data_IF_159519593678
#
_entry.id   IF_159519593678
#
_cell.length_a   1.000
_cell.length_b   1.000
_cell.length_c   1.000
_cell.angle_alpha   90.00
_cell.angle_beta   90.00
_cell.angle_gamma   90.00
#
_symmetry.space_group_name_H-M   'P 1'
#
loop_
_entity.id
_entity.type
_entity.pdbx_description
1 polymer ?
#
# COMPACT_ATOMS: atom_id res chain seq x y z
N UNK A 1 32.35 -4.87 40.29
CA UNK A 1 31.70 -4.83 38.78
C UNK A 1 32.02 -6.53 38.29
N UNK A 2 31.00 -6.61 38.48
CA UNK A 2 31.01 -8.40 38.23
C UNK A 2 31.06 -8.10 36.54
N UNK A 3 32.20 -9.03 36.44
CA UNK A 3 32.22 -9.58 34.97
C UNK A 3 31.57 -10.23 34.73
N UNK A 4 30.31 -9.76 33.36
CA UNK A 4 29.24 -10.63 32.79
C UNK A 4 30.68 -11.13 31.99
N UNK A 5 30.24 -12.89 31.85
CA UNK A 5 30.50 -13.75 31.51
C UNK A 5 30.29 -13.81 29.98
N UNK A 6 31.10 -12.85 29.49
CA UNK A 6 30.96 -12.73 27.67
C UNK A 6 31.17 -14.37 26.79
N UNK A 7 32.39 -14.94 27.76
CA UNK A 7 32.11 -16.74 27.13
C UNK A 7 30.89 -17.24 26.85
N UNK A 8 30.34 -17.47 28.28
CA UNK A 8 28.80 -18.25 28.63
C UNK A 8 27.92 -18.03 27.67
N UNK A 9 27.73 -16.24 26.97
CA UNK A 9 26.64 -15.81 26.33
C UNK A 9 27.22 -15.68 25.16
N UNK A 10 28.63 -16.22 24.55
CA UNK A 10 28.33 -16.46 23.27
C UNK A 10 28.44 -18.31 22.61
N UNK A 11 28.40 -19.02 23.95
CA UNK A 11 28.27 -20.15 24.02
C UNK A 11 26.42 -20.85 23.49
N UNK A 12 25.47 -19.73 24.37
CA UNK A 12 24.20 -19.72 24.22
C UNK A 12 24.17 -19.46 22.11
N UNK A 13 24.60 -18.67 22.12
CA UNK A 13 24.04 -17.73 21.39
C UNK A 13 24.49 -18.75 19.54
N UNK A 14 25.99 -19.67 19.90
CA UNK A 14 26.37 -20.44 18.75
C UNK A 14 25.34 -21.65 18.99
N UNK A 15 24.70 -21.91 20.26
CA UNK A 15 24.14 -23.44 20.69
C UNK A 15 22.69 -22.71 20.29
N UNK A 16 22.18 -21.84 19.96
CA UNK A 16 20.89 -21.19 19.17
C UNK A 16 21.17 -21.07 17.65
N UNK A 17 22.07 -20.75 17.27
CA UNK A 17 22.31 -20.69 15.42
C UNK A 17 22.62 -21.86 15.07
N UNK A 18 23.05 -22.97 15.74
CA UNK A 18 23.22 -24.41 15.39
C UNK A 18 21.88 -25.01 15.41
N UNK A 19 21.15 -25.03 16.25
CA UNK A 19 19.90 -25.42 16.03
C UNK A 19 18.82 -24.79 15.40
N UNK A 20 18.91 -23.13 15.35
CA UNK A 20 18.41 -22.43 14.13
C UNK A 20 18.91 -22.74 12.45
N UNK A 21 19.65 -23.19 11.97
CA UNK A 21 20.36 -23.85 11.05
C UNK A 21 20.26 -24.51 10.46
N UNK A 22 19.43 -25.42 11.01
CA UNK A 22 18.71 -27.31 10.97
C UNK A 22 17.55 -26.93 10.80
N UNK A 23 17.04 -25.49 10.98
CA UNK A 23 15.24 -25.85 11.15
C UNK A 23 14.95 -25.55 10.09
N UNK A 24 15.22 -25.32 8.81
CA UNK A 24 14.55 -24.88 7.76
C UNK A 24 15.30 -25.25 6.51
N UNK A 25 16.01 -26.55 6.01
CA UNK A 25 16.02 -27.10 4.78
C UNK A 25 15.95 -28.56 5.56
N UNK A 26 15.86 -29.81 4.36
CA UNK A 26 15.50 -30.88 4.83
C UNK A 26 14.31 -31.22 5.00
N UNK A 27 13.11 -31.64 4.08
CA UNK A 27 12.19 -32.22 4.48
C UNK A 27 12.50 -33.47 4.20
N UNK A 28 12.85 -34.34 4.50
CA UNK A 28 13.20 -36.28 4.28
C UNK A 28 14.89 -36.07 5.28
N UNK A 29 14.69 -36.49 6.33
CA UNK A 29 15.93 -36.90 7.02
C UNK A 29 16.69 -38.11 7.03
N UNK A 30 17.71 -38.04 6.33
CA UNK A 30 19.37 -38.59 5.77
C UNK A 30 18.90 -40.39 6.72
N UNK A 31 18.74 -40.34 8.06
CA UNK A 31 18.21 -41.42 9.18
C UNK A 31 16.58 -41.88 9.02
N UNK A 32 16.51 -43.00 8.59
CA UNK A 32 15.24 -43.43 9.29
C UNK A 32 14.78 -43.29 10.94
N UNK A 33 13.92 -43.47 11.63
CA UNK A 33 13.13 -43.45 12.88
C UNK A 33 13.91 -44.89 13.50
N UNK A 34 13.88 -45.70 12.54
CA UNK A 34 14.14 -46.73 13.25
C UNK A 34 15.75 -46.39 13.73
N UNK A 35 16.75 -45.97 12.50
CA UNK A 35 18.01 -45.91 12.71
C UNK A 35 18.73 -44.72 13.62
N UNK A 36 17.77 -43.59 13.57
CA UNK A 36 17.79 -43.02 14.91
C UNK A 36 17.85 -43.55 16.14
N UNK A 37 16.23 -44.29 17.01
CA UNK A 37 16.23 -44.72 17.80
C UNK A 37 17.53 -45.76 18.07
N UNK A 38 18.17 -46.76 17.06
CA UNK A 38 19.00 -47.44 17.41
C UNK A 38 20.30 -46.62 17.81
N UNK A 39 20.84 -45.71 17.28
CA UNK A 39 21.93 -44.57 17.63
C UNK A 39 22.06 -44.43 18.77
N UNK A 40 20.58 -43.43 19.36
CA UNK A 40 20.37 -43.45 20.82
C UNK A 40 20.78 -44.70 21.61
N UNK A 41 20.21 -45.24 21.50
CA UNK A 41 20.18 -46.60 22.22
C UNK A 41 21.95 -46.83 22.33
N UNK A 42 22.22 -47.05 21.32
CA UNK A 42 23.95 -47.33 20.99
C UNK A 42 24.60 -46.02 22.08
N UNK A 43 24.53 -44.47 21.60
CA UNK A 43 25.12 -44.11 22.38
C UNK A 43 25.18 -43.87 23.96
N UNK A 44 23.53 -44.25 24.33
CA UNK A 44 23.50 -44.43 25.70
C UNK A 44 24.32 -45.57 26.54
N UNK A 45 24.41 -46.55 25.47
CA UNK A 45 25.80 -47.61 26.66
C UNK A 45 27.29 -46.89 26.33
N UNK A 46 27.36 -45.91 25.49
CA UNK A 46 28.91 -45.39 25.26
C UNK A 46 29.29 -44.56 26.44
N UNK A 47 30.46 -44.85 26.95
CA UNK A 47 31.23 -43.63 27.91
C UNK A 47 31.74 -42.56 27.07
N UNK A 48 32.02 -41.40 27.72
CA UNK A 48 32.52 -40.10 27.50
C UNK A 48 33.12 -40.29 26.01
N UNK A 49 34.09 -40.72 26.51
CA UNK A 49 35.49 -41.40 25.75
C UNK A 49 35.63 -41.82 24.30
N UNK A 50 34.55 -43.31 24.44
CA UNK A 50 34.14 -43.90 23.74
C UNK A 50 33.20 -42.87 22.71
N UNK A 51 31.81 -41.86 23.37
CA UNK A 51 31.45 -40.56 22.26
C UNK A 51 32.04 -39.86 21.80
N UNK A 52 33.21 -39.72 22.23
CA UNK A 52 34.17 -38.50 21.59
C UNK A 52 34.77 -38.90 20.34
N UNK A 53 35.37 -39.86 20.66
CA UNK A 53 36.26 -41.02 19.67
C UNK A 53 35.15 -41.38 18.37
N UNK A 54 33.48 -41.10 18.33
CA UNK A 54 32.72 -41.69 17.68
C UNK A 54 32.60 -39.94 16.77
N UNK A 55 32.97 -39.30 17.82
CA UNK A 55 32.76 -37.78 16.96
C UNK A 55 33.72 -37.51 16.34
N UNK A 56 34.68 -37.81 16.88
CA UNK A 56 36.29 -37.75 15.76
C UNK A 56 36.37 -38.58 14.38
N UNK A 57 35.76 -39.41 14.87
CA UNK A 57 35.62 -40.73 13.09
C UNK A 57 34.39 -40.09 12.46
N UNK A 58 33.20 -39.90 12.56
CA UNK A 58 32.45 -39.15 11.99
C UNK A 58 32.57 -37.87 11.17
N UNK A 59 33.68 -36.93 11.92
CA UNK A 59 34.00 -35.78 11.53
C UNK A 59 35.38 -36.20 10.34
N UNK A 60 36.41 -36.83 10.73
CA UNK A 60 36.98 -37.55 9.47
C UNK A 60 36.58 -37.82 8.38
N UNK A 61 35.83 -39.00 8.81
CA UNK A 61 35.19 -39.01 7.57
C UNK A 61 34.20 -38.62 6.53
N UNK A 62 33.57 -37.40 7.00
CA UNK A 62 32.99 -36.24 6.67
C UNK A 62 34.16 -35.44 5.74
N UNK A 63 35.34 -35.26 6.50
CA UNK A 63 36.38 -34.48 5.99
C UNK A 63 37.16 -35.40 4.22
N UNK A 64 37.00 -36.64 4.56
CA UNK A 64 37.46 -37.39 3.21
C UNK A 64 36.23 -37.26 2.39
N UNK A 65 35.14 -37.15 2.96
CA UNK A 65 33.88 -37.31 1.62
C UNK A 65 33.87 -35.74 1.15
N UNK A 66 34.27 -34.83 1.64
CA UNK A 66 34.37 -33.31 1.43
C UNK A 66 35.43 -32.91 -0.05
N UNK A 67 36.82 -33.55 0.53
CA UNK A 67 37.69 -33.85 -0.80
C UNK A 67 37.27 -35.18 -1.84
N UNK A 68 36.33 -35.98 -1.69
CA UNK A 68 35.75 -36.61 -2.76
C UNK A 68 34.71 -35.68 -3.36
N UNK A 69 34.00 -35.15 -2.77
CA UNK A 69 32.83 -34.39 -4.11
C UNK A 69 33.60 -33.01 -4.32
N UNK A 70 34.77 -32.37 -3.84
CA UNK A 70 35.40 -31.26 -4.11
C UNK A 70 36.24 -31.92 -5.69
N UNK A 71 36.64 -33.02 -5.36
CA UNK A 71 37.88 -33.34 -6.42
C UNK A 71 37.63 -34.42 -7.51
N UNK A 72 36.47 -34.93 -7.84
CA UNK A 72 35.92 -36.49 -8.20
C UNK A 72 35.07 -35.65 -9.91
N UNK A 73 35.38 -35.85 -10.34
CA UNK A 73 35.03 -35.77 -12.09
C UNK A 73 34.13 -36.72 -12.41
N UNK A 74 33.83 -37.80 -11.33
CA UNK A 74 33.08 -38.81 -11.58
C UNK A 74 31.65 -38.54 -10.90
N UNK A 75 30.36 -38.26 -11.75
CA UNK A 75 29.31 -37.58 -10.97
C UNK A 75 28.42 -38.92 -9.83
N UNK A 76 28.60 -39.88 -10.56
CA UNK A 76 28.47 -41.12 -9.41
C UNK A 76 28.81 -41.08 -8.04
N UNK A 77 30.06 -40.89 -8.01
CA UNK A 77 30.99 -40.84 -7.06
C UNK A 77 30.34 -39.66 -6.00
N UNK A 78 30.11 -38.39 -6.59
CA UNK A 78 30.11 -37.37 -6.11
C UNK A 78 28.52 -37.26 -4.81
N UNK A 79 27.63 -37.74 -6.12
CA UNK A 79 26.52 -38.06 -4.92
C UNK A 79 26.41 -39.37 -4.20
N UNK A 80 27.05 -40.10 -4.11
CA UNK A 80 27.36 -41.37 -3.10
C UNK A 80 27.90 -40.80 -2.14
N UNK A 81 29.05 -39.60 -2.72
CA UNK A 81 29.93 -39.23 -1.13
C UNK A 81 29.15 -38.01 -0.32
N UNK A 82 28.24 -37.20 -1.03
CA UNK A 82 27.16 -36.20 -0.65
C UNK A 82 26.23 -37.24 -0.17
N UNK A 83 25.50 -38.15 -0.22
CA UNK A 83 24.60 -38.87 0.34
C UNK A 83 24.84 -39.26 2.08
N UNK A 84 25.90 -40.17 1.64
CA UNK A 84 27.21 -40.57 2.83
C UNK A 84 27.35 -39.50 4.53
N UNK A 85 27.75 -38.07 3.44
CA UNK A 85 28.09 -37.22 4.05
C UNK A 85 26.67 -36.77 4.78
N UNK A 86 25.74 -37.16 3.96
CA UNK A 86 24.18 -36.22 4.69
C UNK A 86 23.95 -36.90 5.70
N UNK A 87 24.07 -38.71 5.82
CA UNK A 87 23.71 -39.61 6.54
C UNK A 87 24.70 -39.24 8.06
N UNK A 88 26.18 -39.22 7.52
CA UNK A 88 27.18 -38.67 8.78
C UNK A 88 27.21 -37.52 9.80
N UNK A 89 26.73 -36.30 9.12
CA UNK A 89 26.03 -35.41 9.75
C UNK A 89 24.85 -35.24 10.32
N UNK A 90 23.70 -36.42 10.02
CA UNK A 90 22.90 -36.20 11.38
C UNK A 90 23.46 -36.91 12.21
N UNK A 91 23.55 -38.04 12.12
CA UNK A 91 24.59 -38.81 13.03
C UNK A 91 25.50 -38.09 14.17
N UNK A 92 26.13 -37.09 13.73
CA UNK A 92 27.05 -36.28 14.23
C UNK A 92 26.02 -35.57 15.37
N UNK A 93 24.91 -34.61 14.56
CA UNK A 93 24.10 -33.86 15.51
C UNK A 93 23.37 -34.68 16.07
N UNK A 94 22.88 -35.73 16.11
CA UNK A 94 22.04 -36.71 17.34
C UNK A 94 23.65 -36.89 18.37
N UNK A 95 24.64 -37.60 17.83
CA UNK A 95 25.68 -37.60 18.63
C UNK A 95 25.99 -36.12 19.46
N UNK A 96 25.82 -34.83 19.01
CA UNK A 96 26.07 -34.08 20.07
C UNK A 96 25.25 -33.53 20.51
N UNK A 97 23.62 -33.73 20.73
CA UNK A 97 23.15 -33.74 21.01
C UNK A 97 22.43 -34.58 22.46
N UNK A 98 23.15 -35.83 22.24
CA UNK A 98 23.58 -36.31 23.04
C UNK A 98 24.91 -36.49 24.20
N UNK A 99 25.71 -35.98 23.71
CA UNK A 99 26.92 -35.69 24.94
C UNK A 99 26.23 -34.23 25.84
N UNK A 100 25.75 -33.28 24.94
CA UNK A 100 25.17 -32.25 25.66
C UNK A 100 24.25 -32.33 27.25
N UNK A 101 23.37 -33.41 26.21
CA UNK A 101 22.31 -34.01 27.94
C UNK A 101 23.24 -34.50 28.75
N UNK A 102 23.89 -35.28 28.85
CA UNK A 102 25.00 -35.91 30.07
C UNK A 102 26.10 -34.74 30.58
N UNK A 103 26.17 -33.29 30.34
CA UNK A 103 26.85 -33.08 30.67
C UNK A 103 28.07 -33.01 30.31
N UNK A 104 28.87 -32.89 29.46
CA UNK A 104 29.67 -33.39 28.91
C UNK A 104 30.38 -32.05 28.17
N UNK A 105 30.03 -30.82 28.66
CA UNK A 105 30.55 -29.80 27.87
C UNK A 105 31.96 -29.26 27.93
N UNK A 106 33.13 -30.44 27.93
CA UNK A 106 34.72 -29.66 28.27
C UNK A 106 35.17 -30.58 26.24
N UNK A 107 34.66 -30.91 25.97
CA UNK A 107 35.34 -31.95 24.86
C UNK A 107 35.19 -31.12 23.56
N UNK A 108 34.82 -29.58 23.59
CA UNK A 108 34.83 -29.16 22.06
C UNK A 108 36.06 -28.49 22.00
N UNK A 109 37.39 -28.25 22.79
CA UNK A 109 38.84 -27.45 23.04
C UNK A 109 39.84 -28.62 22.24
N UNK A 110 39.43 -29.58 21.63
CA UNK A 110 40.13 -30.52 21.07
C UNK A 110 39.92 -30.95 19.49
N UNK A 111 38.31 -30.42 19.20
CA UNK A 111 38.39 -30.58 17.87
C UNK A 111 39.03 -29.18 17.15
N UNK A 112 39.91 -29.70 16.28
CA UNK A 112 40.93 -28.37 15.96
C UNK A 112 40.12 -27.18 15.77
N UNK A 113 40.63 -26.11 16.53
CA UNK A 113 40.67 -25.01 15.70
C UNK A 113 41.08 -24.51 14.46
N UNK A 114 40.28 -24.79 13.33
CA UNK A 114 40.37 -24.60 12.52
C UNK A 114 39.48 -22.77 12.34
N UNK A 115 39.99 -22.49 13.25
CA UNK A 115 39.33 -20.72 13.48
C UNK A 115 39.63 -20.23 11.76
N UNK A 116 40.31 -20.91 11.01
CA UNK A 116 40.35 -20.75 9.79
C UNK A 116 38.88 -21.31 8.73
N UNK A 117 37.59 -21.92 8.57
CA UNK A 117 36.88 -22.41 8.04
C UNK A 117 35.58 -21.77 8.60
N UNK A 118 35.35 -20.53 7.81
CA UNK A 118 34.18 -19.60 7.84
C UNK A 118 32.80 -20.69 7.25
N UNK A 119 32.37 -21.39 7.98
CA UNK A 119 31.00 -21.64 7.51
C UNK A 119 29.95 -21.04 6.29
N UNK A 120 29.84 -20.71 5.02
CA UNK A 120 28.99 -19.56 4.58
C UNK A 120 27.63 -19.59 5.09
N UNK A 121 27.51 -18.38 4.93
CA UNK A 121 25.92 -18.33 5.92
C UNK A 121 25.39 -18.22 4.57
N UNK A 122 23.99 -18.98 4.21
CA UNK A 122 23.05 -19.22 3.53
C UNK A 122 21.57 -18.59 3.80
N UNK A 123 21.19 -18.15 5.05
CA UNK A 123 20.32 -17.66 5.42
C UNK A 123 19.91 -16.41 4.82
N UNK A 124 19.05 -15.98 3.83
CA UNK A 124 18.37 -14.80 3.62
C UNK A 124 17.80 -13.77 4.61
N UNK A 125 18.09 -12.25 4.41
CA UNK A 125 17.63 -11.41 5.68
C UNK A 125 15.89 -11.26 5.69
N UNK A 126 15.45 -11.58 6.82
CA UNK A 126 14.17 -10.96 7.22
C UNK A 126 13.85 -9.97 6.92
N UNK A 127 12.27 -9.16 6.21
CA UNK A 127 12.35 -8.06 5.64
C UNK A 127 10.90 -7.99 5.92
N UNK A 128 10.16 -6.81 6.68
CA UNK A 128 9.09 -6.03 6.63
C UNK A 128 8.95 -5.12 6.13
N UNK A 129 7.62 -4.55 5.60
CA UNK A 129 6.98 -3.45 5.26
C UNK A 129 6.68 -1.96 6.25
N UNK A 130 7.14 -1.16 6.29
CA UNK A 130 6.79 0.21 7.05
C UNK A 130 5.36 0.74 6.67
N UNK A 131 4.52 0.23 7.44
CA UNK A 131 2.79 1.12 7.00
C UNK A 131 2.40 0.44 6.28
N UNK A 132 1.14 1.04 5.25
CA UNK A 132 0.55 0.04 4.75
C UNK A 132 1.30 0.14 3.62
N UNK A 133 -0.02 -1.35 2.90
CA UNK A 133 0.35 -1.89 1.66
C UNK A 133 -0.90 -3.05 1.52
N UNK A 134 -1.64 -2.32 0.47
CA UNK A 134 -1.14 -1.08 -0.12
C UNK A 134 -1.54 0.00 0.01
N UNK A 135 -0.80 1.07 -0.39
CA UNK A 135 -0.80 2.34 0.10
C UNK A 135 -1.66 3.21 -0.86
N UNK A 136 -2.64 3.49 -0.29
CA UNK A 136 -3.33 5.01 -1.39
C UNK A 136 -3.31 6.16 -1.02
N UNK A 137 -3.24 7.27 -2.43
CA UNK A 137 -2.32 8.49 -2.30
C UNK A 137 -3.46 9.33 -3.20
N UNK A 138 -3.36 10.30 -3.06
CA UNK A 138 -4.41 11.21 -3.64
C UNK A 138 -3.83 12.12 -4.83
N UNK A 139 -4.46 11.93 -6.02
CA UNK A 139 -3.95 12.29 -7.20
C UNK A 139 -3.30 14.03 -6.74
N UNK A 140 -2.01 14.13 -7.66
CA UNK A 140 -1.49 15.30 -7.82
C UNK A 140 -0.30 15.49 -6.06
N UNK A 141 -0.86 14.60 -5.20
CA UNK A 141 0.01 14.70 -3.83
C UNK A 141 1.06 14.87 -3.69
N UNK A 142 2.25 14.78 -2.76
CA UNK A 142 3.09 14.14 -2.47
C UNK A 142 3.22 12.87 -2.12
N UNK A 143 3.88 11.93 -2.46
CA UNK A 143 4.22 10.38 -2.08
C UNK A 143 6.00 10.49 -1.48
N UNK A 144 5.93 9.70 0.17
CA UNK A 144 7.18 9.83 0.07
C UNK A 144 6.81 8.07 1.02
N UNK A 145 7.58 7.36 0.84
CA UNK A 145 7.81 5.89 0.95
C UNK A 145 7.94 5.61 2.20
N UNK A 146 7.83 4.86 3.44
CA UNK A 146 7.97 4.86 4.66
C UNK A 146 8.92 3.54 4.84
N UNK A 147 9.57 3.38 3.64
CA UNK A 147 10.46 2.52 3.56
C UNK A 147 10.10 0.92 4.38
N UNK A 148 11.63 -0.08 4.82
CA UNK A 148 11.27 -1.44 5.11
C UNK A 148 12.40 -1.29 6.61
N UNK A 149 12.09 -2.19 7.15
CA UNK A 149 12.93 -2.95 8.02
C UNK A 149 13.72 -3.89 7.40
N UNK A 150 14.67 -4.36 7.58
CA UNK A 150 15.61 -5.89 7.29
C UNK A 150 16.32 -6.09 8.46
N UNK A 151 16.51 -7.55 8.93
CA UNK A 151 17.60 -8.19 9.33
C UNK A 151 17.71 -9.22 9.31
N UNK A 152 19.14 -9.56 9.86
CA UNK A 152 19.73 -11.15 9.61
C UNK A 152 20.15 -11.78 10.93
N UNK A 153 20.27 -13.22 10.87
CA UNK A 153 20.38 -13.88 11.81
C UNK A 153 21.88 -13.90 12.42
N UNK A 154 22.88 -13.91 11.27
CA UNK A 154 24.19 -14.02 11.56
C UNK A 154 24.71 -12.54 12.34
N UNK A 155 23.64 -11.20 12.29
CA UNK A 155 24.15 -10.39 13.07
C UNK A 155 24.90 -9.18 11.89
N UNK A 156 24.91 -9.74 10.49
CA UNK A 156 25.80 -9.67 9.77
C UNK A 156 25.11 -7.70 9.51
N UNK A 157 25.76 -7.12 8.43
CA UNK A 157 25.18 -5.70 8.02
C UNK A 157 24.24 -6.00 6.76
N UNK A 158 22.75 -5.56 6.86
CA UNK A 158 21.87 -6.24 5.61
C UNK A 158 21.64 -4.76 4.77
N UNK A 159 22.25 -4.83 3.07
CA UNK A 159 21.98 -3.50 2.44
C UNK A 159 21.01 -3.49 1.77
N UNK A 160 20.11 -2.80 1.73
CA UNK A 160 19.03 -2.54 0.96
C UNK A 160 18.78 -1.49 -0.02
N UNK A 161 18.25 -1.57 -1.52
CA UNK A 161 18.44 -1.43 -2.27
C UNK A 161 16.38 -1.58 -2.93
N UNK A 162 16.21 -0.15 -3.36
CA UNK A 162 14.42 0.04 -3.77
C UNK A 162 14.76 0.46 -5.06
N UNK A 163 13.79 0.22 -5.83
CA UNK A 163 13.65 0.51 -7.13
C UNK A 163 12.12 0.31 -7.27
N UNK A 164 11.78 1.43 -8.51
CA UNK A 164 9.97 1.56 -8.95
C UNK A 164 10.59 3.01 -8.59
N UNK A 165 9.46 3.80 -9.43
CA UNK A 165 8.82 5.06 -9.23
C UNK A 165 7.57 5.39 -9.09
N UNK A 166 7.04 5.99 -8.07
CA UNK A 166 5.18 6.87 -8.81
C UNK A 166 5.03 7.62 -8.58
N UNK A 167 4.14 8.13 -9.90
CA UNK A 167 3.80 9.62 -10.72
C UNK A 167 2.59 9.39 -9.52
N UNK A 168 2.33 10.54 -9.03
CA UNK A 168 1.20 11.44 -8.10
C UNK A 168 0.33 11.90 -9.30
N UNK A 169 1.25 11.98 -10.05
CA UNK A 169 0.15 13.00 -11.00
C UNK A 169 -0.79 12.46 -12.39
N UNK A 170 -1.00 10.97 -12.56
CA UNK A 170 -1.68 10.26 -13.32
C UNK A 170 -2.02 8.74 -12.05
N UNK A 171 -3.27 9.01 -12.21
CA UNK A 171 -3.81 7.70 -11.32
C UNK A 171 -3.76 6.74 -12.10
N UNK A 172 -3.72 5.75 -11.04
CA UNK A 172 -2.82 3.82 -11.70
C UNK A 172 -2.66 3.50 -10.39
N UNK A 173 -2.08 2.26 -10.54
CA UNK A 173 -1.54 1.39 -9.47
C UNK A 173 0.27 1.28 -9.71
N UNK A 174 1.33 1.44 -9.16
CA UNK A 174 2.51 1.94 -9.14
C UNK A 174 2.74 0.48 -7.92
N UNK A 175 4.19 0.22 -8.07
CA UNK A 175 5.11 -0.87 -7.32
C UNK A 175 6.37 -0.22 -7.31
N UNK A 176 6.84 -0.73 -5.80
CA UNK A 176 8.24 -0.32 -5.49
C UNK A 176 8.43 -2.13 -4.93
N UNK A 177 9.81 -2.11 -5.50
CA UNK A 177 10.59 -3.26 -5.38
C UNK A 177 11.65 -2.94 -4.04
N UNK A 178 11.92 -3.46 -3.02
CA UNK A 178 12.77 -3.65 -1.79
C UNK A 178 13.24 -4.81 -2.23
N UNK A 179 15.17 -4.64 -2.33
CA UNK A 179 15.82 -6.38 -2.16
C UNK A 179 16.58 -6.26 -1.18
N UNK A 180 17.01 -6.43 -0.02
CA UNK A 180 17.76 -6.79 1.27
C UNK A 180 18.71 -7.95 0.99
N UNK A 181 19.75 -7.86 0.80
CA UNK A 181 21.11 -8.19 0.79
C UNK A 181 22.02 -8.89 1.74
N UNK A 182 22.34 -9.52 2.71
CA UNK A 182 23.29 -9.51 3.72
C UNK A 182 24.90 -9.59 2.99
N UNK A 183 26.01 -9.79 4.10
CA UNK A 183 27.10 -9.73 3.62
C UNK A 183 27.48 -10.83 3.12
N UNK A 184 26.46 -12.01 3.07
CA UNK A 184 27.28 -13.26 2.55
C UNK A 184 26.52 -14.03 0.95
N UNK A 185 25.72 -12.67 0.54
CA UNK A 185 25.00 -12.27 -0.97
C UNK A 185 23.81 -12.94 -0.64
N UNK A 186 23.11 -13.36 -0.04
CA UNK A 186 21.75 -13.87 0.41
C UNK A 186 20.91 -12.89 0.84
N UNK A 187 19.69 -13.03 -0.07
CA UNK A 187 18.65 -11.99 -0.53
C UNK A 187 17.11 -12.25 -0.92
N UNK A 188 16.64 -11.51 0.02
CA UNK A 188 15.11 -11.64 0.14
C UNK A 188 14.65 -9.95 -0.79
N UNK A 189 13.35 -10.10 -1.26
CA UNK A 189 12.75 -9.34 -2.36
C UNK A 189 11.16 -9.36 -1.70
N UNK A 190 10.69 -8.11 -1.60
CA UNK A 190 9.37 -7.28 -0.79
C UNK A 190 8.80 -6.34 -2.11
N UNK A 191 7.92 -6.46 -2.14
CA UNK A 191 7.19 -5.28 -2.99
C UNK A 191 6.04 -4.55 -2.03
N UNK A 192 6.12 -3.35 -2.04
CA UNK A 192 4.54 -2.44 -2.25
C UNK A 192 3.96 -1.74 -3.19
N UNK A 193 2.79 -2.34 -3.41
CA UNK A 193 1.50 -1.32 -3.89
C UNK A 193 1.28 -0.16 -3.81
N UNK A 194 1.88 0.64 -4.46
CA UNK A 194 0.85 2.28 -4.31
C UNK A 194 -0.03 2.36 -5.23
N UNK A 195 -1.33 2.78 -4.93
CA UNK A 195 -2.64 3.01 -5.48
C UNK A 195 -2.53 4.84 -5.84
N UNK A 196 -2.43 5.63 -6.93
CA UNK A 196 -3.02 7.02 -7.04
C UNK A 196 -3.84 6.77 -7.24
N UNK A 197 -5.21 7.79 -6.62
CA UNK A 197 -6.37 7.87 -7.08
C UNK A 197 -6.86 9.60 -6.81
N UNK A 198 -8.01 9.60 -7.46
CA UNK A 198 -8.32 11.24 -7.03
C UNK A 198 -9.67 10.75 -6.03
N UNK A 199 -9.62 11.07 -4.93
CA UNK A 199 -10.94 10.68 -3.87
C UNK A 199 -11.80 12.55 -3.57
N UNK A 200 -11.00 13.43 -3.97
CA UNK A 200 -11.40 14.39 -3.51
C UNK A 200 -12.44 15.53 -4.35
N UNK A 201 -14.12 15.51 -3.43
CA UNK A 201 -14.67 16.76 -4.45
C UNK A 201 -14.26 17.74 -5.05
N UNK A 202 -14.91 18.57 -5.94
CA UNK A 202 -14.41 19.65 -6.38
C UNK A 202 -15.00 20.49 -5.24
N UNK A 203 -14.49 22.23 -5.39
CA UNK A 203 -15.14 22.82 -4.37
C UNK A 203 -15.82 24.25 -4.75
N UNK A 204 -17.21 24.12 -4.61
CA UNK A 204 -17.90 25.25 -5.08
C UNK A 204 -17.85 26.41 -4.38
N UNK A 205 -17.24 27.61 -5.33
CA UNK A 205 -16.52 28.80 -4.31
C UNK A 205 -17.95 30.22 -4.37
N UNK A 206 -18.63 30.14 -5.38
CA UNK A 206 -19.33 30.94 -5.55
C UNK A 206 -20.79 30.83 -4.00
N UNK A 207 -21.37 32.00 -4.35
CA UNK A 207 -22.70 32.06 -2.94
C UNK A 207 -23.78 31.49 -3.46
N UNK A 208 -24.29 30.17 -2.10
CA UNK A 208 -25.43 29.87 -2.11
C UNK A 208 -26.64 31.03 -3.06
N UNK A 209 -27.22 32.27 -2.91
CA UNK A 209 -27.55 32.75 -3.23
C UNK A 209 -27.45 33.97 -4.06
N UNK A 210 -28.36 34.04 -5.23
CA UNK A 210 -28.42 34.84 -6.31
C UNK A 210 -29.69 35.59 -6.21
N UNK A 211 -29.18 36.93 -7.51
CA UNK A 211 -30.55 38.02 -7.35
C UNK A 211 -30.78 37.58 -8.85
N UNK A 212 -31.52 38.05 -9.82
CA UNK A 212 -32.08 38.21 -11.00
C UNK A 212 -33.42 39.14 -10.95
N UNK A 213 -33.25 40.15 -11.94
CA UNK A 213 -34.15 41.00 -12.56
C UNK A 213 -35.12 39.89 -12.93
N UNK A 214 -36.52 40.37 -13.21
CA UNK A 214 -37.30 40.22 -14.10
C UNK A 214 -37.43 39.85 -15.20
N UNK A 215 -38.35 39.78 -15.80
CA UNK A 215 -38.19 39.81 -17.61
C UNK A 215 -36.93 39.57 -18.12
N UNK A 216 -36.01 38.61 -17.38
CA UNK A 216 -34.45 38.70 -17.46
C UNK A 216 -34.61 36.77 -17.90
N UNK A 217 -33.37 36.45 -18.53
CA UNK A 217 -32.56 34.91 -18.64
C UNK A 217 -31.64 35.41 -17.83
N UNK A 218 -31.00 36.17 -17.71
CA UNK A 218 -29.61 35.85 -16.88
C UNK A 218 -29.80 35.78 -15.56
N UNK A 219 -28.83 34.89 -14.85
CA UNK A 219 -28.68 34.92 -13.04
C UNK A 219 -27.47 34.72 -12.76
N UNK A 220 -26.73 34.15 -13.26
CA UNK A 220 -25.29 33.88 -12.79
C UNK A 220 -24.36 33.08 -12.77
N UNK A 221 -23.24 32.75 -12.36
CA UNK A 221 -22.52 32.02 -12.58
C UNK A 221 -21.81 31.12 -11.60
N UNK A 222 -21.69 29.76 -11.62
CA UNK A 222 -21.42 29.34 -10.29
C UNK A 222 -20.21 28.50 -10.63
N UNK A 223 -19.14 29.34 -9.46
CA UNK A 223 -17.65 28.86 -9.86
C UNK A 223 -17.38 27.81 -9.11
N UNK A 224 -16.08 26.94 -9.72
CA UNK A 224 -15.99 26.21 -9.24
C UNK A 224 -14.21 25.93 -9.14
N UNK A 225 -13.67 25.33 -8.10
CA UNK A 225 -12.35 24.61 -8.07
C UNK A 225 -12.06 23.47 -7.67
N UNK A 226 -11.03 22.87 -8.74
CA UNK A 226 -10.60 21.81 -8.96
C UNK A 226 -9.51 21.61 -9.86
N UNK A 227 -9.00 20.48 -9.31
CA UNK A 227 -7.64 19.74 -10.34
C UNK A 227 -7.84 19.11 -11.48
N UNK A 228 -8.96 18.44 -11.59
CA UNK A 228 -9.59 17.76 -12.65
C UNK A 228 -10.29 18.47 -13.16
N UNK A 229 -11.28 18.19 -14.88
CA UNK A 229 -11.95 18.66 -14.93
C UNK A 229 -13.50 18.38 -14.38
N UNK A 230 -14.36 19.15 -14.42
CA UNK A 230 -15.71 19.41 -13.86
C UNK A 230 -16.92 19.13 -14.83
N UNK A 231 -18.15 18.72 -14.22
CA UNK A 231 -19.59 18.40 -15.22
C UNK A 231 -20.38 19.55 -14.54
N UNK A 232 -21.37 19.78 -14.68
CA UNK A 232 -22.55 20.84 -14.26
C UNK A 232 -23.83 19.95 -14.20
N UNK A 233 -24.27 19.47 -13.43
CA UNK A 233 -25.86 19.51 -13.49
C UNK A 233 -26.66 20.23 -12.58
N UNK A 234 -28.14 20.49 -13.06
CA UNK A 234 -28.79 21.34 -12.53
C UNK A 234 -30.61 20.16 -12.05
N UNK A 235 -31.15 20.66 -10.71
CA UNK A 235 -32.40 19.97 -10.56
C UNK A 235 -33.18 21.01 -9.80
N UNK A 236 -34.31 20.77 -9.24
CA UNK A 236 -35.11 21.66 -8.66
C UNK A 236 -36.34 22.91 -9.40
N UNK A 237 -35.65 22.60 -11.00
CA UNK A 237 -36.32 23.59 -11.54
C UNK A 237 -36.34 23.17 -12.95
N UNK A 238 -37.71 23.36 -13.64
CA UNK A 238 -37.70 23.02 -15.16
C UNK A 238 -37.96 24.31 -16.08
N UNK A 239 -37.19 25.19 -15.24
CA UNK A 239 -37.32 26.80 -15.85
C UNK A 239 -35.79 27.19 -16.01
N UNK A 240 -34.98 26.47 -15.13
CA UNK A 240 -33.81 26.66 -15.04
C UNK A 240 -32.34 26.00 -15.80
N UNK A 241 -31.47 26.24 -16.55
CA UNK A 241 -30.33 24.97 -16.98
C UNK A 241 -29.04 26.10 -16.67
N UNK A 242 -28.13 25.31 -16.12
CA UNK A 242 -26.91 25.48 -16.47
C UNK A 242 -26.07 25.19 -17.23
N UNK A 243 -24.92 25.64 -17.94
CA UNK A 243 -24.28 25.39 -19.03
C UNK A 243 -22.71 24.74 -18.75
N UNK A 244 -21.84 24.42 -19.33
CA UNK A 244 -20.28 23.78 -19.39
C UNK A 244 -19.96 24.61 -18.57
N UNK A 245 -19.61 25.64 -18.82
CA UNK A 245 -19.09 26.83 -17.97
C UNK A 245 -19.84 26.97 -16.76
N UNK A 246 -21.17 26.53 -16.20
CA UNK A 246 -21.62 26.74 -14.72
C UNK A 246 -22.46 28.08 -15.01
N UNK A 247 -22.75 28.93 -16.11
CA UNK A 247 -23.54 29.84 -16.24
C UNK A 247 -24.85 29.09 -16.44
N UNK A 248 -25.75 29.93 -15.03
CA UNK A 248 -27.30 30.12 -14.76
C UNK A 248 -28.39 30.28 -15.44
N UNK A 249 -29.09 30.19 -16.36
CA UNK A 249 -30.01 31.03 -16.92
C UNK A 249 -31.58 30.54 -16.87
N UNK A 250 -32.76 31.40 -16.90
CA UNK A 250 -33.91 31.07 -17.11
C UNK A 250 -34.17 30.64 -18.37
N UNK A 251 -35.23 29.58 -18.73
CA UNK A 251 -35.30 29.24 -20.34
C UNK A 251 -36.55 29.94 -20.35
N UNK A 252 -37.45 30.28 -19.57
CA UNK A 252 -38.59 31.45 -19.43
C UNK A 252 -37.94 32.29 -18.58
N UNK A 253 -38.14 33.93 -19.07
CA UNK A 253 -37.65 34.83 -18.13
C UNK A 253 -38.87 35.18 -16.95
N UNK A 254 -38.66 35.36 -15.32
CA UNK A 254 -39.31 35.20 -14.84
C UNK A 254 -40.11 36.42 -14.35
N UNK A 255 -41.12 36.15 -14.51
CA UNK A 255 -42.44 37.27 -13.82
C UNK A 255 -42.54 37.28 -12.01
N UNK A 256 -42.15 38.69 -11.42
CA UNK A 256 -42.48 38.43 -10.23
C UNK A 256 -43.23 38.37 -8.91
N UNK A 257 -44.38 39.10 -10.05
CA UNK A 257 -45.88 38.75 -9.19
C UNK A 257 -46.12 37.19 -9.09
N UNK A 258 -46.07 36.45 -10.39
CA UNK A 258 -45.91 34.73 -10.21
C UNK A 258 -45.00 34.01 -9.59
N UNK A 259 -43.85 34.36 -9.24
CA UNK A 259 -42.85 34.00 -8.69
C UNK A 259 -41.26 34.60 -8.21
N UNK A 260 -41.43 34.80 -6.82
CA UNK A 260 -40.45 35.43 -6.69
C UNK A 260 -38.94 34.91 -5.80
N UNK A 261 -39.45 33.39 -5.97
CA UNK A 261 -37.99 33.10 -5.62
C UNK A 261 -37.83 31.17 -6.32
N UNK A 262 -36.66 31.19 -6.76
CA UNK A 262 -36.58 29.64 -6.88
C UNK A 262 -35.58 28.91 -6.50
N UNK A 263 -35.43 28.15 -6.12
CA UNK A 263 -34.65 26.82 -5.45
C UNK A 263 -34.15 25.95 -6.35
N UNK A 264 -32.86 25.56 -6.22
CA UNK A 264 -32.24 24.36 -7.31
C UNK A 264 -31.34 23.93 -6.60
N UNK A 265 -30.71 22.49 -7.16
CA UNK A 265 -29.87 22.41 -6.57
C UNK A 265 -28.61 22.08 -7.82
N UNK A 266 -27.95 22.61 -7.53
CA UNK A 266 -26.54 22.28 -8.31
C UNK A 266 -25.40 21.59 -8.19
N UNK A 267 -25.27 20.20 -9.09
CA UNK A 267 -24.01 19.37 -8.60
C UNK A 267 -23.35 19.46 -9.55
N UNK A 268 -21.94 19.45 -8.68
CA UNK A 268 -20.53 19.55 -9.75
C UNK A 268 -20.09 18.29 -9.21
N UNK A 269 -19.79 17.59 -10.69
CA UNK A 269 -18.85 16.36 -10.37
C UNK A 269 -17.68 16.16 -11.36
N UNK A 270 -16.39 15.91 -11.04
CA UNK A 270 -15.30 15.70 -11.38
C UNK A 270 -15.21 14.38 -12.26
N UNK A 271 -14.03 14.80 -13.13
CA UNK A 271 -13.76 13.13 -13.96
C UNK A 271 -13.49 12.24 -13.31
N UNK A 272 -13.38 12.16 -12.37
CA UNK A 272 -13.22 10.66 -11.40
C UNK A 272 -14.45 10.28 -10.77
N UNK A 273 -15.74 11.28 -10.64
CA UNK A 273 -16.87 10.55 -9.99
C UNK A 273 -16.92 11.38 -8.63
N UNK A 274 -16.52 11.89 -8.06
CA UNK A 274 -16.26 13.15 -6.95
C UNK A 274 -17.31 14.16 -7.48
N UNK A 275 -18.15 14.16 -6.22
CA UNK A 275 -19.05 14.83 -6.68
C UNK A 275 -19.82 16.31 -5.23
N UNK A 276 -19.99 17.19 -5.33
CA UNK A 276 -20.41 18.16 -4.84
C UNK A 276 -21.95 18.43 -4.56
N UNK A 277 -22.49 19.06 -3.83
CA UNK A 277 -23.83 19.63 -4.25
C UNK A 277 -23.93 21.13 -2.67
N UNK A 278 -24.96 21.97 -4.18
CA UNK A 278 -24.97 22.97 -3.36
C UNK A 278 -26.41 23.53 -3.72
N UNK A 279 -27.58 23.43 -2.41
CA UNK A 279 -28.35 24.52 -2.65
C UNK A 279 -28.43 25.76 -3.16
N UNK A 280 -29.05 26.09 -4.83
CA UNK A 280 -28.98 28.02 -4.43
C UNK A 280 -30.18 28.27 -4.54
N UNK A 281 -30.62 29.33 -3.51
CA UNK A 281 -31.81 30.33 -3.62
C UNK A 281 -31.28 31.23 -4.73
N UNK A 282 -32.66 31.89 -5.66
CA UNK A 282 -32.17 32.88 -7.02
C UNK A 282 -33.67 33.76 -6.14
N UNK A 283 -33.35 34.76 -5.57
CA UNK A 283 -34.40 35.85 -5.64
C UNK A 283 -34.82 36.71 -7.08
N UNK A 284 -35.90 36.81 -7.27
CA UNK A 284 -36.33 37.59 -8.17
C UNK A 284 -36.51 38.96 -7.87
N UNK A 285 -35.87 40.33 -8.43
CA UNK A 285 -36.16 41.19 -8.37
C UNK A 285 -37.54 42.21 -9.11
N UNK A 286 -38.67 42.78 -8.16
CA UNK A 286 -39.34 43.61 -9.02
C UNK A 286 -38.71 44.62 -10.02
N UNK A 287 -38.86 44.94 -11.12
CA UNK A 287 -38.66 46.24 -11.85
C UNK A 287 -39.96 46.81 -12.08
N UNK A 288 -39.73 48.15 -11.26
CA UNK A 288 -41.27 48.85 -11.02
C UNK A 288 -41.89 49.62 -12.32
N UNK A 289 -41.32 49.55 -13.24
CA UNK A 289 -41.62 50.50 -14.55
C UNK A 289 -42.45 49.39 -15.43
N UNK A 290 -42.38 48.33 -15.09
CA UNK A 290 -43.53 47.25 -15.99
C UNK A 290 -45.02 47.13 -15.22
N UNK A 291 -45.57 48.02 -15.69
CA UNK A 291 -46.64 48.01 -15.22
C UNK A 291 -47.78 47.07 -16.35
N UNK A 292 -47.31 45.92 -15.73
CA UNK A 292 -48.19 44.85 -16.30
C UNK A 292 -49.64 44.44 -15.69
N UNK A 293 -50.47 45.38 -15.88
CA UNK A 293 -52.09 45.87 -16.17
C UNK A 293 -52.57 44.65 -15.70
N UNK A 294 -52.85 44.36 -14.65
CA UNK A 294 -53.64 42.99 -14.53
C UNK A 294 -54.90 42.55 -15.30
N UNK A 295 -55.10 42.96 -16.73
CA UNK A 295 -55.85 42.22 -17.58
C UNK A 295 -57.12 42.00 -17.49
N UNK A 296 -58.00 42.29 -16.36
CA UNK A 296 -59.51 42.49 -15.95
C UNK A 296 -60.38 43.67 -15.81
N UNK A 297 -59.76 44.44 -16.82
CA UNK A 297 -60.55 45.65 -17.28
C UNK A 297 -61.41 45.40 -18.33
N UNK A 298 -62.69 44.87 -17.72
CA UNK A 298 -63.66 44.76 -18.73
C UNK A 298 -64.52 46.01 -18.22
N UNK A 299 -63.74 47.08 -18.41
CA UNK A 299 -64.47 48.77 -18.65
C UNK A 299 -65.64 49.00 -20.42
N UNK A 300 -66.92 48.20 -19.90
CA UNK A 300 -67.88 48.47 -21.02
C UNK A 300 -68.14 49.68 -20.76
N UNK A 301 -67.69 50.69 -20.99
CA UNK A 301 -67.72 52.13 -20.86
C UNK A 301 -68.45 53.14 -21.92
N UNK A 302 -69.71 52.57 -22.01
CA UNK A 302 -70.86 53.26 -22.51
C UNK A 302 -70.81 54.48 -22.56
N UNK A 303 -70.28 55.69 -23.19
CA UNK A 303 -70.13 57.08 -23.28
C UNK A 303 -70.43 57.55 -24.45
N UNK A 304 -71.89 58.43 -24.68
CA UNK A 304 -72.39 59.15 -25.44
C UNK A 304 -70.94 60.70 -25.54
N UNK A 305 -70.81 61.09 -27.05
CA UNK A 305 -70.47 62.66 -26.74
C UNK A 305 -71.86 62.92 -27.57
N UNK A 306 -72.73 63.98 -27.13
CA UNK A 306 -73.54 65.02 -27.58
C UNK A 306 -72.10 66.66 -27.74
N UNK A 307 -72.68 67.06 -28.59
CA UNK A 307 -72.87 68.34 -29.09
C UNK A 307 -71.19 69.28 -29.22
N UNK A 308 -71.50 69.98 -30.20
CA UNK A 308 -71.54 71.22 -30.37
C UNK A 308 -70.20 72.42 -30.96
N UNK A 309 -69.73 72.63 -32.01
CA UNK A 309 -69.36 74.15 -32.72
C UNK A 309 -68.30 73.71 -32.64
N UNK A 310 -67.22 74.71 -33.58
CA UNK A 310 -67.52 75.70 -34.54
C UNK A 310 -65.80 75.42 -35.30
N UNK A 311 -66.62 75.95 -36.79
CA UNK A 311 -66.64 77.14 -37.59
C UNK A 311 -65.28 77.49 -38.19
N UNK A 312 -64.77 77.24 -39.61
CA UNK A 312 -64.37 77.67 -40.67
C UNK A 312 -65.04 76.87 -41.93
N UNK A 313 -65.17 78.03 -42.86
CA UNK A 313 -64.52 79.21 -43.40
C UNK A 313 -63.63 78.84 -44.52
N UNK A 314 -63.94 78.90 -45.62
CA UNK A 314 -63.65 79.39 -47.23
C UNK A 314 -63.97 78.39 -48.17
N UNK A 315 -64.62 78.87 -49.68
CA UNK A 315 -65.24 78.23 -50.88
C UNK A 315 -65.91 78.61 -50.97
#
# INVERSE_FOLDING_TARGET
MKNFNLEAMKFHIYFLVLIFSIGNVYSETALTELEIKSLEASYSQMNIAELNAEVVTLTNANETLNEVIENSQNPAKVKAASEEKDENDEKLLLLLRFIAAIGGGAVLSEIGSDSDKVYPDNTPPTVSIIGDNPITVELGSTYTDPGITATDDSGGQVTVTTSGTVDTNTAGTYTITYTATDSSGNSTTVTRTVIVEDTTPPTITSPSTFSAAENQSSIGQVIVSDSSSVTFSVSGSDNITIDENGVLSFIVPPDYETQTEYTIVVTVTDANGNSVSQTITITITNDPDDDDDDGTGTGTGTGTSTGGGTGTGTG
#
